data_IF_412438143513
#
_entry.id   IF_412438143513
#
_cell.length_a   1.000
_cell.length_b   1.000
_cell.length_c   1.000
_cell.angle_alpha   90.00
_cell.angle_beta   90.00
_cell.angle_gamma   90.00
#
_symmetry.space_group_name_H-M   'P 1'
#
loop_
_entity.id
_entity.type
_entity.pdbx_description
1 polymer ?
#
# COMPACT_ATOMS: atom_id res chain seq x y z
N UNK A 1 11.98 -0.94 21.47
CA UNK A 1 11.95 -0.09 20.60
C UNK A 1 11.59 -1.20 19.09
N UNK A 2 9.97 -1.05 18.58
CA UNK A 2 9.37 -1.71 18.45
C UNK A 2 9.68 -1.81 16.28
N UNK A 3 9.59 -3.13 16.14
CA UNK A 3 10.40 -3.64 14.83
C UNK A 3 9.12 -2.62 13.63
N UNK A 4 9.00 -1.69 13.75
CA UNK A 4 8.41 -0.76 12.84
C UNK A 4 8.20 -1.36 11.16
N UNK A 5 9.42 -1.58 10.63
CA UNK A 5 9.62 -2.39 9.17
C UNK A 5 9.54 -3.87 8.85
N UNK A 6 9.15 -4.64 10.12
CA UNK A 6 8.69 -5.62 9.90
C UNK A 6 7.02 -6.30 9.63
N UNK A 7 6.44 -4.97 10.17
CA UNK A 7 4.69 -5.22 9.98
C UNK A 7 4.91 -4.98 8.63
N UNK A 8 5.61 -3.78 7.94
CA UNK A 8 5.37 -3.12 6.19
C UNK A 8 4.98 -4.33 5.93
N UNK A 9 6.09 -5.51 5.69
CA UNK A 9 6.51 -6.47 4.79
C UNK A 9 5.33 -7.95 4.91
N UNK A 10 5.14 -8.26 6.64
CA UNK A 10 3.80 -8.78 6.94
C UNK A 10 2.78 -8.49 5.96
N UNK A 11 2.42 -6.85 6.65
CA UNK A 11 1.07 -6.49 5.38
C UNK A 11 1.03 -6.48 3.96
N UNK A 12 2.48 -6.17 3.03
CA UNK A 12 2.45 -6.57 2.39
C UNK A 12 2.17 -7.99 1.55
N UNK A 13 2.33 -8.83 2.39
CA UNK A 13 2.28 -10.66 2.24
C UNK A 13 1.16 -10.97 1.93
N UNK A 14 0.43 -9.96 2.81
CA UNK A 14 -1.07 -10.38 2.48
C UNK A 14 -1.69 -9.08 1.82
N UNK A 15 -1.64 -8.63 1.79
CA UNK A 15 -1.88 -7.82 0.69
C UNK A 15 -1.91 -8.54 -1.41
N UNK A 16 -0.37 -8.83 -0.77
CA UNK A 16 -0.35 -9.19 -2.47
C UNK A 16 -0.82 -10.85 -2.67
N UNK A 17 -1.99 -11.54 -1.90
CA UNK A 17 -2.50 -12.62 -1.88
C UNK A 17 -3.63 -12.43 -2.47
N UNK A 18 -4.72 -11.40 -2.98
CA UNK A 18 -5.54 -11.02 -3.58
C UNK A 18 -5.29 -9.70 -4.49
N UNK A 19 -3.87 -8.58 -4.33
CA UNK A 19 -3.83 -7.78 -5.29
C UNK A 19 -2.56 -8.29 -5.60
N UNK A 20 -2.36 -8.02 -7.48
CA UNK A 20 -1.25 -8.48 -8.26
C UNK A 20 -0.33 -7.52 -7.58
N UNK A 21 0.91 -7.99 -8.32
CA UNK A 21 1.76 -7.30 -7.27
C UNK A 21 2.39 -5.30 -8.49
N UNK A 22 1.58 -5.36 -9.05
CA UNK A 22 1.63 -4.18 -9.98
C UNK A 22 0.51 -2.86 -9.03
N UNK A 23 -0.34 -3.83 -8.06
CA UNK A 23 -0.94 -2.53 -7.46
C UNK A 23 -0.76 -2.79 -6.24
N UNK A 24 0.31 -2.90 -5.72
CA UNK A 24 0.83 -3.10 -4.41
C UNK A 24 2.27 -2.34 -4.65
N UNK A 25 3.02 -1.16 -4.13
CA UNK A 25 4.40 -0.36 -4.71
C UNK A 25 4.97 0.08 -3.35
N UNK A 26 6.06 -0.39 -3.48
CA UNK A 26 7.08 0.02 -2.31
C UNK A 26 7.64 1.61 -2.62
N UNK A 27 7.46 2.10 -1.26
CA UNK A 27 8.65 3.65 -1.67
C UNK A 27 7.77 4.64 -3.39
N UNK A 28 6.46 4.23 -3.33
CA UNK A 28 6.24 5.22 -4.15
C UNK A 28 6.32 6.44 -3.79
N UNK A 29 6.38 7.17 -4.84
CA UNK A 29 6.56 9.08 -4.88
C UNK A 29 5.02 9.76 -5.01
N UNK A 30 4.47 10.26 -3.72
CA UNK A 30 2.99 11.02 -3.50
C UNK A 30 2.92 11.69 -4.73
N UNK A 31 4.12 12.97 -4.54
CA UNK A 31 4.38 14.07 -5.65
C UNK A 31 3.54 13.73 -7.46
N UNK A 32 3.90 11.87 -7.58
CA UNK A 32 3.24 11.91 -9.13
C UNK A 32 1.76 11.59 -8.85
N UNK A 33 1.44 11.75 -8.10
CA UNK A 33 -0.39 11.30 -8.03
C UNK A 33 -1.02 12.60 -6.91
N UNK A 34 -0.42 13.78 -6.50
CA UNK A 34 -1.20 14.65 -5.95
C UNK A 34 -1.15 16.38 -7.13
N UNK A 35 -1.88 17.17 -6.90
CA UNK A 35 -1.97 17.74 -8.06
C UNK A 35 -0.94 19.43 -7.46
N UNK A 36 -0.46 19.50 -6.54
CA UNK A 36 0.23 20.27 -5.94
C UNK A 36 1.58 19.88 -6.02
N UNK A 37 1.61 18.09 -6.72
CA UNK A 37 2.84 17.46 -7.22
C UNK A 37 4.06 17.98 -5.63
N UNK A 38 3.62 17.62 -4.38
CA UNK A 38 4.38 17.42 -3.25
C UNK A 38 3.86 16.31 -2.65
N UNK A 39 5.02 15.61 -2.12
CA UNK A 39 4.48 14.32 -0.94
C UNK A 39 5.63 12.95 -1.31
N UNK A 40 6.42 13.01 -0.35
CA UNK A 40 7.39 12.25 -0.38
C UNK A 40 7.40 10.33 -0.48
N UNK A 41 7.90 9.56 -0.40
CA UNK A 41 7.63 7.79 -0.78
C UNK A 41 6.62 7.46 0.41
N UNK A 42 5.97 6.77 -0.35
CA UNK A 42 5.23 5.91 0.88
C UNK A 42 5.60 4.58 1.35
N UNK A 43 5.76 3.85 2.19
CA UNK A 43 6.00 3.13 2.77
C UNK A 43 5.57 1.56 1.32
N UNK A 44 4.12 1.89 1.48
CA UNK A 44 3.03 1.20 0.91
C UNK A 44 1.86 1.82 -0.14
N UNK A 45 1.93 1.76 -1.09
CA UNK A 45 1.08 2.58 -1.72
C UNK A 45 -0.21 1.34 -2.97
N UNK A 46 -1.24 1.53 -2.62
CA UNK A 46 -2.18 0.23 -3.01
C UNK A 46 -3.20 1.16 -3.76
N UNK A 47 -3.71 -0.03 -4.77
CA UNK A 47 -4.46 1.04 -5.94
C UNK A 47 -5.49 -0.27 -6.26
N UNK A 48 -6.47 -0.40 -5.12
CA UNK A 48 -7.31 -1.26 -5.44
C UNK A 48 -8.82 -0.57 -6.51
N UNK A 49 -8.96 -1.60 -7.77
CA UNK A 49 -9.67 -1.40 -8.80
C UNK A 49 -10.75 -1.66 -8.73
N UNK A 50 -11.45 -2.30 -7.70
CA UNK A 50 -12.92 -3.31 -7.17
C UNK A 50 -13.31 -2.74 -5.70
N UNK A 51 -14.99 -2.96 -5.70
CA UNK A 51 -14.90 -2.37 -4.46
C UNK A 51 -14.46 -3.56 -3.52
N UNK A 52 -14.35 -4.88 -3.95
CA UNK A 52 -14.04 -6.09 -3.02
C UNK A 52 -12.49 -6.38 -3.02
N UNK A 53 -11.79 -5.58 -3.69
CA UNK A 53 -10.29 -4.90 -3.54
C UNK A 53 -10.27 -3.87 -2.57
N UNK A 54 -10.75 -2.85 -2.35
CA UNK A 54 -11.01 -2.33 -1.56
C UNK A 54 -11.47 -2.02 -0.24
N UNK A 55 -12.40 -3.21 0.05
CA UNK A 55 -12.49 -3.77 1.59
C UNK A 55 -11.79 -4.75 2.20
N UNK A 56 -11.17 -5.62 0.95
CA UNK A 56 -10.14 -6.27 1.13
C UNK A 56 -8.95 -5.92 2.10
N UNK A 57 -8.43 -4.49 1.15
CA UNK A 57 -7.36 -4.19 1.90
C UNK A 57 -7.99 -3.28 3.18
N UNK A 58 -8.29 -2.39 3.29
CA UNK A 58 -8.50 -2.36 4.08
C UNK A 58 -9.16 -2.83 6.07
N UNK A 59 -9.52 -4.00 5.69
CA UNK A 59 -9.61 -5.21 6.46
C UNK A 59 -8.60 -5.97 6.89
N UNK A 60 -7.41 -5.77 5.88
CA UNK A 60 -6.25 -6.41 6.01
C UNK A 60 -5.03 -5.53 6.71
N UNK A 61 -5.25 -4.45 6.95
CA UNK A 61 -4.90 -2.96 7.77
C UNK A 61 -5.50 -2.44 9.01
N UNK A 62 -6.59 -2.97 9.65
CA UNK A 62 -7.43 -3.39 10.71
C UNK A 62 -6.61 -4.11 11.83
#
# INVERSE_FOLDING_TARGET
MANNNQNIKVLQTALLEKLPCTRVREQELLCHHTTFKIGGPADLFIEPTTMAELSFTLRTIH
#
